data_IF_856766250684
#
_entry.id   IF_856766250684
#
_cell.length_a   1.000
_cell.length_b   1.000
_cell.length_c   1.000
_cell.angle_alpha   90.00
_cell.angle_beta   90.00
_cell.angle_gamma   90.00
#
_symmetry.space_group_name_H-M   'P 1'
#
loop_
_entity.id
_entity.type
_entity.pdbx_description
1 polymer ?
#
# COMPACT_ATOMS: atom_id res chain seq x y z
N UNK A 1 32.50 40.23 -6.13
CA UNK A 1 31.39 40.37 -5.31
C UNK A 1 30.59 38.67 -5.51
N UNK A 2 30.15 38.26 -4.10
CA UNK A 2 29.52 36.91 -4.19
C UNK A 2 29.17 36.75 -4.33
N UNK A 3 28.10 35.44 -5.01
CA UNK A 3 26.95 34.72 -5.04
C UNK A 3 25.55 34.70 -4.29
N UNK A 4 24.06 34.68 -4.11
CA UNK A 4 24.00 33.18 -5.52
C UNK A 4 22.75 33.54 -5.47
N UNK A 5 22.19 32.12 -7.16
CA UNK A 5 21.03 31.84 -7.26
C UNK A 5 20.77 30.54 -7.61
N UNK A 6 21.13 29.23 -7.01
CA UNK A 6 20.73 27.83 -6.86
C UNK A 6 19.74 27.64 -7.78
N UNK A 7 19.97 27.84 -8.89
CA UNK A 7 19.43 26.71 -9.99
C UNK A 7 19.12 25.14 -9.38
N UNK A 8 18.15 25.17 -8.59
CA UNK A 8 17.68 23.59 -8.30
C UNK A 8 17.20 22.81 -9.42
N UNK A 9 18.50 22.63 -9.88
CA UNK A 9 18.21 21.34 -11.03
C UNK A 9 18.06 20.01 -10.04
N UNK A 10 16.76 20.02 -9.77
CA UNK A 10 16.40 18.68 -9.15
C UNK A 10 16.66 17.89 -9.80
N UNK A 11 17.30 16.42 -9.72
CA UNK A 11 17.89 15.37 -9.83
C UNK A 11 17.02 14.91 -10.93
N UNK A 12 16.55 14.47 -12.46
CA UNK A 12 15.81 13.71 -12.85
C UNK A 12 15.09 12.99 -12.26
N UNK A 13 13.94 12.84 -11.75
CA UNK A 13 13.31 12.04 -11.13
C UNK A 13 13.57 10.73 -11.56
N UNK A 14 14.34 9.79 -10.99
CA UNK A 14 15.18 8.23 -11.27
C UNK A 14 13.36 7.89 -11.65
N UNK A 15 13.50 6.80 -12.99
CA UNK A 15 12.19 6.46 -13.68
C UNK A 15 11.35 5.63 -12.65
N UNK A 16 10.16 5.68 -12.42
CA UNK A 16 9.56 5.51 -11.30
C UNK A 16 9.73 4.10 -10.08
N UNK A 17 10.95 3.64 -9.64
CA UNK A 17 11.44 2.37 -9.53
C UNK A 17 10.42 1.28 -9.79
N UNK A 18 10.27 0.60 -10.23
CA UNK A 18 8.82 -0.30 -10.92
C UNK A 18 7.86 -0.50 -9.54
N UNK A 19 7.08 0.68 -9.48
CA UNK A 19 5.60 1.44 -8.70
C UNK A 19 4.45 0.52 -9.53
N UNK A 20 4.71 -0.49 -8.73
CA UNK A 20 2.94 -1.15 -8.44
C UNK A 20 1.75 -0.24 -8.23
N UNK A 21 0.99 0.03 -8.46
CA UNK A 21 -0.03 1.11 -7.84
C UNK A 21 -1.19 0.73 -8.40
N UNK A 22 -2.54 0.39 -7.71
CA UNK A 22 -3.90 0.07 -7.65
C UNK A 22 -5.15 0.36 -7.13
N UNK A 23 -6.07 0.27 -7.22
CA UNK A 23 -6.90 0.96 -6.25
C UNK A 23 -7.66 -0.68 -5.77
N UNK A 24 -7.23 -0.78 -4.53
CA UNK A 24 -7.66 -1.91 -3.66
C UNK A 24 -9.01 -2.11 -2.76
N UNK A 25 -9.50 -2.69 -2.19
CA UNK A 25 -10.00 -3.24 -1.19
C UNK A 25 -9.49 -4.11 0.09
N UNK A 26 -9.44 -2.91 0.53
CA UNK A 26 -8.45 -3.28 2.04
C UNK A 26 -9.30 -3.93 2.83
N UNK A 27 -9.21 -4.91 3.45
CA UNK A 27 -9.41 -4.93 5.05
C UNK A 27 -8.95 -5.52 5.83
N UNK A 28 -8.51 -5.14 7.34
CA UNK A 28 -7.46 -5.38 8.14
C UNK A 28 -8.33 -6.43 9.07
N UNK A 29 -7.46 -7.81 9.12
CA UNK A 29 -7.94 -9.09 9.85
C UNK A 29 -7.49 -8.63 11.22
N UNK A 30 -5.71 -8.57 11.16
CA UNK A 30 -4.82 -8.54 12.61
C UNK A 30 -3.90 -7.42 12.27
N UNK A 31 -4.16 -7.36 13.62
CA UNK A 31 -2.99 -6.16 13.83
C UNK A 31 -1.37 -6.81 14.87
N UNK A 32 0.16 -6.23 14.20
CA UNK A 32 1.07 -6.59 14.74
C UNK A 32 1.47 -7.46 15.74
N UNK A 33 0.10 -7.26 16.67
CA UNK A 33 0.43 -7.76 18.42
C UNK A 33 -0.57 -8.98 18.34
N UNK A 34 -0.92 -9.27 17.46
CA UNK A 34 -2.22 -10.44 17.17
C UNK A 34 -2.92 -9.95 17.62
N UNK A 35 -3.52 -9.01 17.86
CA UNK A 35 -4.57 -8.70 18.09
C UNK A 35 -5.92 -8.47 16.94
N UNK A 36 -6.82 -9.09 16.66
CA UNK A 36 -7.83 -8.82 16.01
C UNK A 36 -7.85 -7.58 15.54
N UNK A 37 -8.38 -6.68 14.65
CA UNK A 37 -8.57 -5.28 13.93
C UNK A 37 -9.87 -5.22 14.40
N UNK A 38 -9.53 -3.97 15.22
CA UNK A 38 -11.41 -3.52 15.78
C UNK A 38 -11.93 -3.00 14.17
N UNK A 39 -11.26 -2.60 13.49
CA UNK A 39 -12.16 -2.63 12.09
C UNK A 39 -12.05 -3.33 11.23
N UNK A 40 -12.79 -4.68 10.81
CA UNK A 40 -12.74 -5.60 9.67
C UNK A 40 -13.96 -5.19 8.43
N UNK A 41 -13.95 -4.11 8.51
CA UNK A 41 -14.77 -3.41 7.54
C UNK A 41 -13.72 -3.58 5.82
N UNK A 42 -14.54 -3.67 4.71
CA UNK A 42 -13.68 -3.81 3.54
C UNK A 42 -13.62 -1.82 3.36
N UNK A 43 -12.51 -1.71 3.14
CA UNK A 43 -12.40 -0.49 2.82
C UNK A 43 -11.68 -0.07 1.59
N UNK A 44 -12.12 1.09 0.03
CA UNK A 44 -11.41 0.79 -1.05
C UNK A 44 -10.11 2.04 -0.53
N UNK A 45 -9.09 1.42 -0.78
CA UNK A 45 -8.25 2.04 -0.77
C UNK A 45 -6.73 2.09 -2.06
N UNK A 46 -5.79 2.80 -1.86
CA UNK A 46 -5.24 2.82 -2.96
C UNK A 46 -3.59 2.45 -2.85
N UNK A 47 -3.56 1.13 -3.24
CA UNK A 47 -2.13 0.63 -2.79
C UNK A 47 -0.89 1.30 -3.77
N UNK A 48 0.54 1.26 -3.90
CA UNK A 48 1.37 1.43 -4.14
C UNK A 48 2.58 1.26 -3.29
N UNK A 49 2.88 -0.19 -4.39
CA UNK A 49 4.13 -0.87 -3.89
C UNK A 49 5.30 -0.33 -4.84
N UNK A 50 6.81 0.42 -3.70
CA UNK A 50 7.41 0.70 -4.41
C UNK A 50 8.44 0.29 -3.63
N UNK A 51 9.46 -0.21 -4.25
CA UNK A 51 10.91 -1.10 -3.77
C UNK A 51 10.47 -2.00 -2.51
N UNK A 52 9.60 -2.81 -2.75
CA UNK A 52 9.42 -3.53 -1.80
C UNK A 52 8.58 -2.84 -0.23
N UNK A 53 8.05 -1.94 -0.66
CA UNK A 53 6.80 -1.04 0.74
C UNK A 53 5.96 -0.72 -0.22
N UNK A 54 4.81 -0.93 0.84
CA UNK A 54 3.63 -1.21 0.06
C UNK A 54 2.69 -0.11 0.88
N UNK A 55 2.73 0.99 0.18
CA UNK A 55 1.76 2.25 0.64
C UNK A 55 0.45 2.54 0.83
N UNK A 56 -0.75 2.68 1.48
CA UNK A 56 -1.60 3.03 1.42
C UNK A 56 -2.24 4.63 0.91
N UNK A 57 -3.02 4.58 0.42
CA UNK A 57 -3.46 5.98 -0.15
C UNK A 57 -5.07 5.54 -0.06
N UNK A 58 -5.85 6.97 0.29
CA UNK A 58 -6.90 7.11 -0.10
C UNK A 58 -7.85 6.47 -1.61
N UNK A 59 -7.06 7.56 -2.49
CA UNK A 59 -7.68 7.59 -3.99
C UNK A 59 -6.12 7.37 -5.00
N UNK A 60 -5.96 7.27 -5.53
CA UNK A 60 -4.81 7.73 -6.81
C UNK A 60 -4.60 9.11 -6.72
N UNK A 61 -5.28 10.17 -6.47
CA UNK A 61 -5.05 11.34 -6.21
C UNK A 61 -4.03 11.54 -4.94
N UNK A 62 -4.70 11.04 -3.80
CA UNK A 62 -3.73 10.70 -2.68
C UNK A 62 -2.55 10.52 -2.67
N UNK A 63 -1.94 9.58 -3.27
CA UNK A 63 -1.03 8.54 -4.14
C UNK A 63 -0.67 9.58 -4.74
N UNK A 64 -0.61 10.55 -5.79
CA UNK A 64 -0.06 11.54 -6.67
C UNK A 64 0.50 12.84 -5.86
N UNK A 65 -0.29 13.14 -4.84
CA UNK A 65 0.14 14.31 -3.62
C UNK A 65 1.24 13.95 -2.79
N UNK A 66 1.41 12.54 -2.43
CA UNK A 66 1.98 11.95 -1.44
C UNK A 66 0.65 12.00 0.11
N UNK A 67 -0.06 11.61 0.19
CA UNK A 67 -0.95 12.20 1.07
C UNK A 67 -1.17 10.66 1.74
N UNK A 68 -0.43 10.07 2.75
CA UNK A 68 -0.28 8.64 3.01
C UNK A 68 -2.42 8.37 3.75
N UNK A 69 -2.41 7.18 3.58
CA UNK A 69 -4.13 6.93 4.02
C UNK A 69 -4.08 6.88 5.58
N UNK A 70 -4.58 7.52 6.88
CA UNK A 70 -4.79 7.82 7.91
C UNK A 70 -2.83 8.06 8.58
N UNK A 71 -2.69 8.45 7.69
CA UNK A 71 -1.01 8.77 8.37
C UNK A 71 -0.20 7.63 8.51
N UNK A 72 -0.54 6.19 8.04
CA UNK A 72 -0.18 4.70 7.98
C UNK A 72 1.44 4.64 7.42
N UNK A 73 2.14 3.98 7.83
CA UNK A 73 3.33 4.16 7.48
C UNK A 73 3.40 3.02 6.24
N UNK A 74 3.95 2.98 5.53
CA UNK A 74 4.34 1.77 4.42
C UNK A 74 4.07 0.61 5.08
N UNK A 75 3.94 -0.16 4.42
CA UNK A 75 4.09 -1.52 5.31
C UNK A 75 4.83 -2.52 4.00
N UNK A 76 6.10 -2.38 4.94
CA UNK A 76 7.23 -3.01 4.45
C UNK A 76 6.84 -4.91 3.84
N UNK A 77 6.86 -5.50 3.01
CA UNK A 77 6.60 -6.34 2.18
C UNK A 77 7.99 -7.39 2.55
N UNK A 78 8.84 -6.91 3.32
CA UNK A 78 10.28 -7.19 3.41
C UNK A 78 10.04 -8.66 4.36
N UNK A 79 9.77 -9.68 3.39
CA UNK A 79 9.60 -11.35 4.56
C UNK A 79 7.48 -10.98 4.92
N UNK A 80 7.06 -10.11 4.32
CA UNK A 80 5.47 -10.35 3.66
C UNK A 80 4.86 -11.42 3.02
N UNK A 81 3.93 -12.46 3.38
CA UNK A 81 3.40 -13.39 2.55
C UNK A 81 2.14 -13.13 1.96
N UNK A 82 1.79 -13.25 0.52
CA UNK A 82 1.23 -13.01 -0.14
C UNK A 82 0.50 -14.25 -0.02
N UNK A 83 -1.04 -14.44 -0.32
CA UNK A 83 -1.28 -15.79 -0.35
C UNK A 83 -3.04 -15.43 -0.99
N UNK A 84 -3.17 -15.82 -2.40
CA UNK A 84 -4.60 -15.66 -3.13
C UNK A 84 -5.52 -16.56 -2.20
N UNK A 85 -6.34 -16.08 -1.50
CA UNK A 85 -7.65 -16.27 -0.90
C UNK A 85 -9.38 -16.82 -2.11
N UNK A 86 -8.03 -18.06 -3.16
CA UNK A 86 -9.10 -18.28 -4.33
C UNK A 86 -10.32 -18.98 -3.84
N UNK A 87 -10.76 -19.04 -2.41
CA UNK A 87 -12.08 -19.67 -1.76
C UNK A 87 -12.71 -18.89 -1.17
N UNK A 88 -12.52 -17.45 -1.08
CA UNK A 88 -13.63 -16.82 -0.55
C UNK A 88 -14.81 -16.99 -1.29
N UNK A 89 -15.80 -17.51 -0.95
CA UNK A 89 -16.82 -17.66 -1.87
C UNK A 89 -18.03 -16.78 -2.30
N UNK A 90 -17.63 -15.37 -1.48
CA UNK A 90 -18.52 -14.08 -2.14
C UNK A 90 -17.54 -12.90 -2.77
N UNK A 91 -16.37 -13.29 -2.73
CA UNK A 91 -15.70 -11.79 -3.47
C UNK A 91 -14.42 -13.11 -4.46
N UNK A 92 -14.52 -12.81 -6.08
CA UNK A 92 -13.46 -13.53 -6.85
C UNK A 92 -12.35 -11.97 -6.39
N UNK A 93 -11.18 -12.69 -6.61
CA UNK A 93 -9.83 -11.84 -6.77
C UNK A 93 -9.49 -10.97 -5.45
N UNK A 94 -9.71 -11.74 -3.96
CA UNK A 94 -9.20 -11.38 -3.13
C UNK A 94 -7.61 -12.40 -2.68
N UNK A 95 -6.64 -11.38 -2.55
CA UNK A 95 -5.48 -11.88 -1.48
C UNK A 95 -5.54 -11.62 -0.45
N UNK A 96 -4.66 -12.53 0.60
CA UNK A 96 -4.54 -12.23 2.16
C UNK A 96 -3.00 -11.94 2.09
N UNK A 97 -2.49 -10.60 2.52
CA UNK A 97 -1.20 -10.42 3.06
C UNK A 97 -0.98 -10.31 4.24
N UNK A 98 -0.34 -11.14 4.60
CA UNK A 98 0.69 -11.08 5.61
C UNK A 98 1.73 -10.67 6.10
N UNK A 99 1.88 -9.40 6.88
CA UNK A 99 2.57 -8.66 6.90
C UNK A 99 3.99 -9.37 7.96
N UNK A 100 5.47 -9.49 7.94
CA UNK A 100 6.15 -10.41 9.11
C UNK A 100 6.12 -9.74 10.35
N UNK A 101 5.40 -8.29 10.18
CA UNK A 101 4.60 -7.81 11.38
C UNK A 101 4.53 -8.23 12.61
N UNK A 102 3.50 -9.93 11.50
CA UNK A 102 2.34 -9.95 12.09
C UNK A 102 0.70 -9.46 12.00
N UNK A 103 0.92 -8.73 11.09
CA UNK A 103 -0.39 -7.78 10.71
C UNK A 103 -1.02 -8.64 9.55
N UNK A 104 -2.36 -8.47 9.08
CA UNK A 104 -2.84 -9.43 8.24
C UNK A 104 -3.66 -8.67 7.99
N UNK A 105 -3.67 -8.43 6.23
CA UNK A 105 -4.59 -7.87 5.64
C UNK A 105 -5.79 -8.47 4.34
N UNK A 106 -6.70 -8.53 4.20
CA UNK A 106 -7.38 -9.06 3.05
C UNK A 106 -7.19 -7.95 2.00
N UNK A 107 -6.79 -8.08 0.66
CA UNK A 107 -6.87 -7.18 -0.36
C UNK A 107 -7.99 -7.93 -1.25
N UNK A 108 -8.34 -7.34 -1.83
CA UNK A 108 -9.65 -7.57 -2.86
C UNK A 108 -9.17 -6.52 -4.22
N UNK A 109 -8.71 -7.13 -5.15
CA UNK A 109 -8.55 -6.19 -7.03
C UNK A 109 -9.64 -6.69 -7.57
N UNK A 110 -9.98 -5.80 -8.43
CA UNK A 110 -11.20 -5.86 -9.17
C UNK A 110 -10.63 -7.29 -10.44
N UNK A 111 -11.59 -7.54 -10.83
CA UNK A 111 -11.15 -8.54 -11.94
C UNK A 111 -11.15 -7.70 -13.28
N UNK A 112 -10.40 -8.68 -13.98
CA UNK A 112 -10.04 -8.15 -15.12
C UNK A 112 -10.45 -8.94 -15.71
#
# INVERSE_FOLDING_TARGET
>A
VPDPAHAATLPPRAPPAASLQGALCRKHEMEAQGKRAPNRSWQSVFCVLRGGSLSFYKDARSAGAGAPFHGEPPASLGGARCHPALHYKKRKHVFKLGLSDGKEYLFQAKDE
#
